data_IF_759740861297
#
_entry.id   IF_759740861297
#
_cell.length_a   1.000
_cell.length_b   1.000
_cell.length_c   1.000
_cell.angle_alpha   90.00
_cell.angle_beta   90.00
_cell.angle_gamma   90.00
#
_symmetry.space_group_name_H-M   'P 1'
#
loop_
_entity.id
_entity.type
_entity.pdbx_description
1 polymer ?
#
# COMPACT_ATOMS: atom_id res chain seq x y z
N UNK A 1 17.68 2.19 -6.48
CA UNK A 1 16.82 2.60 -6.66
C UNK A 1 16.88 4.28 -6.18
N UNK A 2 16.54 5.57 -6.88
CA UNK A 2 16.95 6.32 -6.60
C UNK A 2 16.65 7.08 -4.44
N UNK A 3 17.10 7.08 -3.76
CA UNK A 3 16.47 7.85 -2.56
C UNK A 3 17.33 9.21 -2.34
N UNK A 4 16.22 9.89 -1.93
CA UNK A 4 16.18 11.26 -1.46
C UNK A 4 16.00 11.26 -0.07
N UNK A 5 17.11 11.68 0.70
CA UNK A 5 16.90 12.19 1.74
C UNK A 5 17.04 13.29 2.47
N UNK A 6 15.88 13.78 3.04
CA UNK A 6 15.27 15.28 3.09
C UNK A 6 16.54 15.64 4.02
N UNK A 7 17.11 16.68 3.69
CA UNK A 7 18.37 17.39 4.34
C UNK A 7 18.16 17.26 5.56
N UNK A 8 18.39 17.38 6.70
CA UNK A 8 18.36 17.77 8.08
C UNK A 8 17.73 16.78 8.52
N UNK A 9 18.27 15.43 9.30
CA UNK A 9 18.08 15.13 10.77
C UNK A 9 19.16 15.06 11.65
N UNK A 10 19.41 15.93 12.13
CA UNK A 10 20.58 16.23 12.85
C UNK A 10 20.94 14.98 13.92
N UNK A 11 22.43 14.43 13.87
CA UNK A 11 22.91 13.49 14.44
C UNK A 11 21.92 13.27 16.19
N UNK A 12 21.72 14.38 16.27
CA UNK A 12 21.07 13.87 17.96
C UNK A 12 19.23 14.12 17.60
N UNK A 13 18.67 13.86 16.38
CA UNK A 13 17.52 13.71 16.75
C UNK A 13 17.10 12.56 17.47
N UNK A 14 16.12 12.16 17.66
CA UNK A 14 15.48 11.39 18.55
C UNK A 14 14.59 10.83 17.26
N UNK A 15 14.57 9.48 16.99
CA UNK A 15 13.48 8.99 16.47
C UNK A 15 12.16 7.97 16.68
N UNK A 16 11.24 8.14 16.91
CA UNK A 16 10.40 7.58 17.01
C UNK A 16 8.67 6.68 15.65
N UNK A 17 7.90 6.52 16.30
CA UNK A 17 7.29 5.81 15.27
C UNK A 17 6.60 6.96 14.15
N UNK A 18 6.21 7.94 14.73
CA UNK A 18 5.76 8.65 13.69
C UNK A 18 6.37 9.64 12.62
N UNK A 19 8.05 9.66 12.95
CA UNK A 19 9.15 9.90 12.11
C UNK A 19 8.89 9.72 10.54
N UNK A 20 9.14 10.42 9.78
CA UNK A 20 9.33 9.76 8.28
C UNK A 20 10.73 10.59 8.34
N UNK A 21 11.74 9.46 8.33
CA UNK A 21 13.07 9.34 7.95
C UNK A 21 14.03 10.08 6.41
N UNK A 22 12.98 8.86 5.35
CA UNK A 22 13.68 8.34 3.79
C UNK A 22 12.58 8.65 3.24
N UNK A 23 12.64 9.40 2.18
CA UNK A 23 11.65 9.07 1.02
C UNK A 23 12.48 8.76 -0.54
N UNK A 24 11.77 7.80 -1.19
CA UNK A 24 12.01 6.66 -2.14
C UNK A 24 11.25 7.57 -3.45
N UNK A 25 12.41 8.10 -4.29
CA UNK A 25 10.98 8.02 -5.81
C UNK A 25 10.97 7.09 -7.16
N UNK A 26 9.66 6.47 -6.52
CA UNK A 26 9.65 5.39 -7.52
C UNK A 26 8.52 6.07 -9.09
N UNK A 27 8.42 5.31 -9.81
CA UNK A 27 7.76 5.95 -11.32
C UNK A 27 6.12 6.28 -11.03
N UNK A 28 5.54 5.80 -9.89
CA UNK A 28 3.83 6.23 -9.60
C UNK A 28 3.90 6.69 -8.25
N UNK A 29 5.18 6.35 -7.46
CA UNK A 29 4.39 6.95 -5.98
C UNK A 29 5.80 7.46 -5.41
N UNK A 30 5.57 8.30 -4.39
CA UNK A 30 6.68 8.67 -3.25
C UNK A 30 6.79 8.19 -2.35
N UNK A 31 7.46 6.42 -2.11
CA UNK A 31 7.65 5.77 -0.74
C UNK A 31 8.54 6.41 0.81
N UNK A 32 7.47 6.55 1.53
CA UNK A 32 7.99 6.79 2.98
C UNK A 32 8.75 5.81 3.64
N UNK A 33 9.73 5.91 4.03
CA UNK A 33 10.29 5.09 4.99
C UNK A 33 10.16 5.34 6.93
N UNK A 34 9.48 4.78 7.33
CA UNK A 34 8.97 5.03 8.59
C UNK A 34 9.76 4.12 9.58
N UNK A 35 9.70 5.02 10.58
CA UNK A 35 10.46 4.03 11.72
C UNK A 35 9.31 3.02 12.46
N UNK A 36 9.71 1.50 12.61
CA UNK A 36 9.16 0.64 13.41
C UNK A 36 8.41 1.03 14.66
N UNK A 37 7.18 0.52 14.94
CA UNK A 37 6.28 1.47 16.00
C UNK A 37 6.97 0.92 18.01
N UNK A 38 8.04 -0.48 17.49
CA UNK A 38 8.80 -1.10 18.47
C UNK A 38 10.38 -0.44 18.50
N UNK A 39 10.32 0.63 17.41
CA UNK A 39 11.73 1.01 17.44
C UNK A 39 11.72 2.62 18.04
N UNK A 40 12.77 3.02 18.66
CA UNK A 40 13.00 4.24 19.74
C UNK A 40 14.23 4.71 19.68
N UNK A 41 14.99 5.92 19.53
CA UNK A 41 16.45 5.78 19.75
C UNK A 41 16.64 7.20 18.96
N UNK A 42 18.13 7.43 19.43
CA UNK A 42 18.93 8.63 18.82
C UNK A 42 19.45 8.05 17.56
N UNK A 43 19.36 8.53 16.29
CA UNK A 43 20.33 9.00 15.36
C UNK A 43 21.60 8.64 15.69
N UNK A 44 22.46 7.84 14.70
CA UNK A 44 24.11 7.70 15.06
C UNK A 44 24.19 8.01 13.47
N UNK A 45 23.68 7.56 12.19
CA UNK A 45 24.65 8.05 11.07
C UNK A 45 23.09 7.69 10.19
N UNK A 46 22.72 8.50 9.05
CA UNK A 46 21.90 8.26 7.72
C UNK A 46 22.95 7.98 6.46
N UNK A 47 22.26 7.39 5.67
CA UNK A 47 22.95 7.18 4.17
C UNK A 47 22.66 8.40 3.35
N UNK A 48 23.99 8.59 2.65
CA UNK A 48 24.02 9.84 1.04
C UNK A 48 22.58 9.52 0.62
N UNK A 49 22.52 10.51 -0.11
CA UNK A 49 21.43 10.47 -1.33
C UNK A 49 22.13 9.42 -2.61
N UNK A 50 21.49 8.39 -2.97
CA UNK A 50 22.19 7.22 -3.45
C UNK A 50 21.01 6.31 -4.23
N UNK A 51 21.34 5.29 -4.88
CA UNK A 51 20.93 4.15 -5.43
C UNK A 51 20.95 3.23 -4.16
N UNK A 52 20.20 2.57 -3.35
CA UNK A 52 19.93 1.77 -2.41
C UNK A 52 19.01 0.73 -3.04
N UNK A 53 19.21 -0.66 -2.63
CA UNK A 53 18.70 -1.73 -2.66
C UNK A 53 17.81 -2.10 -1.30
N UNK A 54 17.03 -2.72 -1.41
CA UNK A 54 15.54 -2.30 -0.22
C UNK A 54 16.39 -3.52 1.14
N UNK A 55 17.18 -4.05 1.12
CA UNK A 55 17.74 -4.48 2.35
C UNK A 55 19.32 -3.49 3.07
N UNK A 56 19.53 -2.92 2.09
CA UNK A 56 20.58 -2.20 2.47
C UNK A 56 20.41 -1.21 4.07
N UNK A 57 21.69 -0.63 4.69
CA UNK A 57 20.94 -0.06 5.75
C UNK A 57 20.89 1.32 5.44
N UNK A 58 19.71 1.90 5.67
CA UNK A 58 19.46 3.22 5.36
C UNK A 58 19.71 4.29 6.45
N UNK A 59 19.76 3.84 8.17
CA UNK A 59 19.68 4.70 9.48
C UNK A 59 20.10 3.79 10.53
N UNK A 60 21.50 4.22 10.84
CA UNK A 60 21.50 3.37 12.16
C UNK A 60 21.16 4.60 13.55
N UNK A 61 20.34 4.07 14.24
CA UNK A 61 19.92 4.91 15.37
C UNK A 61 20.35 3.56 16.68
N UNK A 62 20.67 4.40 18.00
CA UNK A 62 21.18 4.02 19.09
C UNK A 62 19.68 4.15 20.34
N UNK A 63 19.58 2.79 20.66
CA UNK A 63 18.26 2.52 21.34
C UNK A 63 18.91 2.97 22.88
N UNK A 64 17.68 2.96 23.65
CA UNK A 64 17.94 3.73 25.22
C UNK A 64 18.44 2.52 25.79
N UNK A 65 18.78 1.36 25.42
CA UNK A 65 19.43 0.07 26.34
C UNK A 65 21.10 -0.09 25.80
N UNK A 66 21.61 1.14 25.07
CA UNK A 66 22.81 1.17 24.28
C UNK A 66 23.10 0.30 23.08
N UNK A 67 21.91 -0.39 22.53
CA UNK A 67 22.20 -1.44 21.44
C UNK A 67 22.13 -0.55 20.11
N UNK A 68 22.69 -1.17 19.24
CA UNK A 68 22.14 -0.52 17.79
C UNK A 68 21.22 -1.19 17.26
N UNK A 69 20.67 -0.27 16.10
CA UNK A 69 19.64 -1.26 15.52
C UNK A 69 19.46 -0.25 13.97
N UNK A 70 19.52 -1.05 13.10
CA UNK A 70 20.04 -0.36 11.71
C UNK A 70 18.29 -0.64 10.62
N UNK A 71 18.01 0.46 10.40
CA UNK A 71 16.63 0.52 9.34
C UNK A 71 16.81 0.73 7.83
N UNK A 72 15.92 -0.68 7.55
CA UNK A 72 16.10 -0.44 5.91
C UNK A 72 14.48 0.38 5.14
N UNK A 73 14.84 -0.14 4.47
CA UNK A 73 13.14 -0.05 3.58
C UNK A 73 11.92 -1.51 3.50
N UNK A 74 13.29 -2.22 4.33
CA UNK A 74 12.17 -3.24 4.55
C UNK A 74 11.91 -3.59 6.03
N UNK A 75 10.45 -3.93 6.40
CA UNK A 75 10.01 -4.09 7.72
C UNK A 75 9.45 -5.08 7.58
N UNK A 76 9.71 -5.98 8.78
CA UNK A 76 8.58 -6.89 9.43
C UNK A 76 7.62 -6.82 10.18
N UNK A 77 6.58 -6.84 10.12
CA UNK A 77 5.18 -6.46 10.49
C UNK A 77 4.19 -7.35 10.72
N UNK A 78 3.91 -7.38 12.16
CA UNK A 78 3.23 -8.54 12.70
C UNK A 78 1.54 -8.00 12.01
N UNK A 79 1.15 -9.50 11.34
CA UNK A 79 -0.12 -9.07 10.29
C UNK A 79 -1.04 -8.87 10.62
N UNK A 80 -1.45 -8.91 11.66
CA UNK A 80 -2.62 -8.34 12.30
C UNK A 80 -2.70 -7.14 13.44
N UNK A 81 -1.50 -6.44 13.26
CA UNK A 81 -1.86 -5.52 14.17
C UNK A 81 -1.59 -3.90 12.93
N UNK A 82 -2.55 -3.60 13.06
CA UNK A 82 -2.67 -2.28 12.16
C UNK A 82 -1.43 -1.32 12.45
N UNK A 83 -1.48 -0.55 11.04
CA UNK A 83 -0.30 0.41 11.19
C UNK A 83 -0.94 1.59 12.21
N UNK A 84 0.32 2.37 13.06
CA UNK A 84 -0.04 3.55 13.64
C UNK A 84 -0.78 4.83 12.59
N UNK A 85 -1.49 5.35 13.21
CA UNK A 85 -2.10 6.35 12.28
C UNK A 85 -2.11 7.59 13.49
N UNK A 86 -1.56 9.19 12.96
CA UNK A 86 -1.88 9.73 13.54
C UNK A 86 -2.92 10.46 14.20
N UNK A 87 -4.10 10.75 13.25
CA UNK A 87 -4.80 11.47 13.05
C UNK A 87 -5.83 10.62 11.42
N UNK A 88 -7.29 10.57 11.83
CA UNK A 88 -7.88 9.85 10.88
C UNK A 88 -8.92 10.77 10.61
N UNK A 89 -9.15 11.67 9.33
CA UNK A 89 -9.84 12.47 8.55
C UNK A 89 -11.53 11.96 8.05
N UNK A 90 -11.95 12.64 8.51
CA UNK A 90 -13.68 12.51 8.21
C UNK A 90 -13.71 11.56 6.52
N UNK A 91 -14.11 11.37 6.10
CA UNK A 91 -14.91 10.98 4.69
C UNK A 91 -15.23 11.83 4.13
N UNK A 92 -14.67 13.09 3.62
CA UNK A 92 -15.83 14.02 3.34
C UNK A 92 -15.38 14.11 1.81
N UNK A 93 -14.47 14.15 1.08
CA UNK A 93 -14.13 13.69 -0.29
C UNK A 93 -14.58 12.41 -1.13
N UNK A 94 -15.33 12.62 -2.13
CA UNK A 94 -16.17 11.43 -3.10
C UNK A 94 -14.37 11.10 -3.58
N UNK A 95 -14.82 9.49 -4.21
CA UNK A 95 -14.08 8.37 -4.57
C UNK A 95 -14.83 8.24 -6.06
N UNK A 96 -14.05 8.85 -7.30
CA UNK A 96 -14.67 9.00 -8.60
C UNK A 96 -14.29 7.27 -8.79
N UNK A 97 -15.54 6.67 -9.18
CA UNK A 97 -14.87 5.33 -9.67
C UNK A 97 -15.27 5.37 -11.17
N UNK A 98 -15.72 5.93 -12.14
CA UNK A 98 -16.31 6.19 -13.05
C UNK A 98 -17.23 5.68 -13.75
N UNK A 99 -17.84 5.01 -12.85
CA UNK A 99 -19.45 4.62 -13.36
C UNK A 99 -20.02 5.55 -12.14
N UNK A 100 -21.26 6.17 -13.55
CA UNK A 100 -22.09 7.43 -13.25
C UNK A 100 -23.20 6.60 -12.54
N UNK A 101 -23.68 5.61 -12.35
CA UNK A 101 -24.90 5.12 -11.57
C UNK A 101 -24.26 5.49 -9.80
N UNK A 102 -22.56 4.84 -9.60
CA UNK A 102 -22.05 5.10 -8.24
C UNK A 102 -21.84 6.45 -7.95
N UNK A 103 -21.26 7.06 -9.18
CA UNK A 103 -20.72 8.72 -8.57
C UNK A 103 -21.72 9.44 -8.06
N UNK A 104 -23.17 9.40 -9.02
CA UNK A 104 -24.34 9.75 -8.90
C UNK A 104 -25.33 9.52 -7.50
N UNK A 105 -25.36 8.48 -7.26
CA UNK A 105 -26.73 7.90 -6.76
C UNK A 105 -26.23 6.78 -5.14
N UNK A 106 -24.76 6.49 -5.53
CA UNK A 106 -24.57 5.86 -4.32
C UNK A 106 -22.64 5.90 -3.92
N UNK A 107 -22.35 7.07 -4.00
CA UNK A 107 -21.29 7.75 -4.11
C UNK A 107 -20.38 6.89 -3.16
N UNK A 108 -19.19 6.74 -3.29
CA UNK A 108 -17.94 6.21 -2.71
C UNK A 108 -17.19 7.47 -2.01
N UNK A 109 -16.98 7.48 -0.55
CA UNK A 109 -16.38 8.60 0.13
C UNK A 109 -14.50 8.02 -0.13
N UNK A 110 -13.78 8.66 0.01
CA UNK A 110 -12.39 8.11 0.01
C UNK A 110 -11.96 7.32 1.32
N UNK A 111 -11.50 7.06 1.89
CA UNK A 111 -11.18 6.55 3.13
C UNK A 111 -11.79 5.62 3.78
N UNK A 112 -13.49 5.32 3.18
CA UNK A 112 -14.53 4.53 3.34
C UNK A 112 -14.63 3.66 3.27
N UNK A 113 -15.95 2.37 3.48
CA UNK A 113 -15.78 1.21 3.27
C UNK A 113 -17.00 0.24 2.17
N UNK A 114 -16.79 0.04 1.58
CA UNK A 114 -18.30 -0.49 0.62
C UNK A 114 -18.63 -1.75 0.38
N UNK A 115 -19.67 -2.20 0.66
CA UNK A 115 -20.19 -3.82 0.10
C UNK A 115 -20.59 -3.30 -0.76
N UNK A 116 -20.48 -4.65 -1.79
CA UNK A 116 -21.32 -5.17 -2.83
C UNK A 116 -21.79 -6.24 -3.04
N UNK A 117 -22.67 -6.55 -2.26
CA UNK A 117 -23.39 -7.75 -1.78
C UNK A 117 -24.59 -8.34 -2.84
N UNK A 118 -24.24 -9.89 -3.15
CA UNK A 118 -25.46 -10.45 -4.16
C UNK A 118 -25.28 -12.05 -4.56
N UNK A 119 -26.05 -12.15 -5.14
CA UNK A 119 -26.12 -13.57 -5.14
C UNK A 119 -25.23 -13.65 -6.58
N UNK A 120 -25.42 -15.37 -6.83
CA UNK A 120 -24.39 -15.53 -8.14
C UNK A 120 -24.96 -15.01 -9.92
N UNK A 121 -23.82 -14.37 -10.30
CA UNK A 121 -24.74 -13.47 -12.05
C UNK A 121 -24.91 -12.27 -11.49
N UNK A 122 -24.64 -11.73 -10.12
CA UNK A 122 -25.68 -10.11 -10.35
C UNK A 122 -24.44 -9.09 -10.54
N UNK A 123 -23.09 -9.86 -11.30
CA UNK A 123 -22.70 -8.88 -11.73
C UNK A 123 -21.41 -7.94 -10.32
N UNK A 124 -21.09 -8.79 -9.09
CA UNK A 124 -20.44 -7.71 -8.37
C UNK A 124 -19.07 -8.44 -8.15
N UNK A 125 -18.32 -9.30 -9.20
CA UNK A 125 -17.16 -9.23 -9.57
C UNK A 125 -16.71 -8.35 -10.70
N UNK A 126 -17.49 -8.11 -11.75
CA UNK A 126 -17.86 -7.33 -12.51
C UNK A 126 -17.56 -5.38 -12.28
N UNK A 127 -18.47 -5.24 -11.38
CA UNK A 127 -18.41 -4.03 -10.58
C UNK A 127 -17.44 -3.52 -9.91
N UNK A 128 -16.94 -4.72 -9.29
CA UNK A 128 -15.27 -4.95 -8.27
C UNK A 128 -14.18 -4.05 -9.33
N UNK A 129 -13.98 -4.58 -10.77
CA UNK A 129 -13.52 -4.67 -11.65
C UNK A 129 -13.59 -3.23 -12.08
N UNK A 130 -14.56 -2.65 -12.87
CA UNK A 130 -15.10 -1.65 -12.96
C UNK A 130 -14.45 -0.35 -11.99
N UNK A 131 -14.60 -0.61 -10.96
CA UNK A 131 -14.27 0.45 -9.40
C UNK A 131 -12.60 0.51 -9.74
N UNK A 132 -12.01 -0.99 -10.28
CA UNK A 132 -9.89 -0.69 -10.00
C UNK A 132 -10.10 -0.59 -10.79
N UNK A 133 -10.28 -0.34 -12.16
CA UNK A 133 -9.92 -0.07 -13.24
C UNK A 133 -10.10 1.21 -13.48
N UNK A 134 -10.98 1.73 -13.21
CA UNK A 134 -11.52 3.19 -13.43
C UNK A 134 -11.47 5.01 -11.86
N UNK A 135 -11.44 3.84 -10.80
CA UNK A 135 -11.21 4.92 -9.81
C UNK A 135 -10.01 5.87 -9.65
N UNK A 136 -10.34 7.01 -9.04
CA UNK A 136 -9.30 7.70 -9.09
C UNK A 136 -8.34 7.43 -7.48
N UNK A 137 -8.13 6.47 -7.46
CA UNK A 137 -6.63 6.31 -6.38
C UNK A 137 -5.39 5.90 -7.01
N UNK A 138 -4.64 6.09 -6.00
CA UNK A 138 -2.87 6.25 -6.32
C UNK A 138 -2.64 4.90 -6.62
N UNK A 139 -3.31 3.58 -6.05
CA UNK A 139 -2.77 2.58 -5.80
C UNK A 139 -3.94 1.60 -5.53
N UNK A 140 -4.07 0.67 -6.32
CA UNK A 140 -5.09 -0.06 -6.68
C UNK A 140 -4.07 -1.35 -6.03
N UNK A 141 -4.74 -2.14 -5.05
CA UNK A 141 -4.63 -3.36 -4.36
C UNK A 141 -5.45 -4.36 -4.34
N UNK A 142 -5.67 -5.70 -5.42
CA UNK A 142 -6.88 -6.28 -5.76
C UNK A 142 -6.63 -7.70 -4.85
N UNK A 143 -7.09 -7.68 -4.23
CA UNK A 143 -6.95 -9.30 -3.18
C UNK A 143 -8.26 -10.35 -3.31
N UNK A 144 -8.11 -10.83 -4.46
CA UNK A 144 -8.41 -12.31 -4.58
C UNK A 144 -8.50 -13.35 -3.29
N UNK A 145 -9.73 -12.97 -2.10
CA UNK A 145 -9.42 -14.10 -1.00
C UNK A 145 -10.59 -15.18 -1.09
N UNK A 146 -10.74 -16.47 -2.15
CA UNK A 146 -11.14 -17.29 -2.20
C UNK A 146 -11.31 -17.35 -3.91
N UNK A 147 -11.54 -16.37 -4.36
CA UNK A 147 -11.50 -16.28 -5.50
C UNK A 147 -11.70 -17.70 -6.33
N UNK A 148 -12.24 -17.71 -7.83
CA UNK A 148 -11.78 -19.16 -8.74
C UNK A 148 -10.72 -18.42 -9.15
N UNK A 149 -9.96 -19.20 -9.67
CA UNK A 149 -8.46 -19.39 -10.10
C UNK A 149 -8.77 -18.47 -11.75
N UNK A 150 -9.05 -18.92 -12.18
CA UNK A 150 -9.46 -18.96 -14.14
C UNK A 150 -10.07 -17.02 -13.53
N UNK A 151 -11.27 -16.35 -12.58
CA UNK A 151 -11.46 -14.93 -12.36
C UNK A 151 -10.08 -14.41 -11.96
N UNK A 152 -9.35 -14.78 -11.46
CA UNK A 152 -8.09 -13.95 -11.00
C UNK A 152 -7.09 -13.99 -12.27
N UNK A 153 -6.77 -14.94 -13.79
CA UNK A 153 -6.17 -15.27 -14.44
C UNK A 153 -6.88 -14.08 -15.24
N UNK A 154 -7.90 -14.07 -15.24
CA UNK A 154 -8.61 -13.13 -16.42
C UNK A 154 -8.85 -11.35 -15.57
N UNK A 155 -8.54 -11.22 -14.13
CA UNK A 155 -8.09 -9.85 -13.64
C UNK A 155 -6.31 -9.29 -14.42
N UNK A 156 -5.96 -10.50 -14.56
CA UNK A 156 -4.43 -9.98 -14.75
C UNK A 156 -4.33 -10.26 -16.08
N UNK A 157 -4.85 -10.77 -16.92
CA UNK A 157 -5.17 -10.36 -18.25
C UNK A 157 -5.27 -9.12 -18.47
N UNK A 158 -6.50 -8.77 -18.16
CA UNK A 158 -7.31 -7.66 -18.68
C UNK A 158 -6.66 -6.12 -17.87
N UNK A 159 -6.13 -6.22 -16.66
CA UNK A 159 -4.95 -5.02 -16.69
C UNK A 159 -3.83 -4.98 -16.83
N UNK A 160 -3.64 -5.90 -17.20
CA UNK A 160 -2.06 -6.10 -18.27
C UNK A 160 -2.19 -5.52 -19.48
N UNK A 161 -3.45 -5.23 -19.94
CA UNK A 161 -3.34 -5.03 -21.36
C UNK A 161 -4.41 -3.22 -21.21
N UNK A 162 -4.31 -3.13 -20.28
CA UNK A 162 -5.04 -1.55 -20.11
C UNK A 162 -4.16 -0.40 -19.80
N UNK A 163 -4.28 0.90 -20.10
CA UNK A 163 -3.30 2.09 -19.92
C UNK A 163 -4.14 2.77 -18.92
N UNK A 164 -3.62 3.07 -17.54
CA UNK A 164 -3.89 4.50 -16.58
C UNK A 164 -4.55 5.17 -17.99
N UNK A 165 -5.84 5.95 -17.97
CA UNK A 165 -6.34 6.73 -18.35
C UNK A 165 -5.82 8.41 -18.05
N UNK A 166 -5.18 8.49 -16.93
CA UNK A 166 -4.43 9.40 -16.30
C UNK A 166 -3.55 9.62 -16.74
N UNK A 167 -2.69 9.10 -16.89
CA UNK A 167 -0.82 8.63 -17.07
C UNK A 167 -0.48 8.38 -18.37
N UNK A 168 -1.68 7.27 -19.14
CA UNK A 168 -1.08 6.70 -20.17
C UNK A 168 0.06 5.49 -20.54
N UNK A 169 0.33 5.17 -18.55
CA UNK A 169 1.64 4.36 -18.51
C UNK A 169 0.30 2.93 -18.07
N UNK A 170 1.16 1.46 -18.46
CA UNK A 170 0.42 0.12 -17.91
C UNK A 170 -0.49 0.56 -16.46
N UNK A 171 -1.83 0.12 -16.53
CA UNK A 171 -2.46 0.10 -15.57
C UNK A 171 -1.79 -0.68 -14.40
N UNK A 172 -1.15 -1.81 -15.02
CA UNK A 172 -0.10 -2.69 -13.83
C UNK A 172 0.96 -2.08 -13.63
N UNK A 173 1.47 -0.67 -13.23
CA UNK A 173 2.45 0.18 -12.77
C UNK A 173 1.68 0.42 -11.13
N UNK A 174 0.32 0.45 -11.34
CA UNK A 174 0.10 1.08 -10.17
C UNK A 174 -1.02 0.13 -9.24
N UNK A 175 -0.84 -1.17 -9.93
CA UNK A 175 -1.43 -2.02 -9.57
C UNK A 175 -0.82 -3.68 -8.95
N UNK A 176 -1.38 -3.59 -7.62
CA UNK A 176 -1.23 -4.77 -6.73
C UNK A 176 -1.68 -5.74 -7.19
N UNK A 177 -1.66 -7.58 -7.30
CA UNK A 177 -2.52 -8.45 -7.24
C UNK A 177 -2.14 -9.38 -6.37
N UNK A 178 -3.05 -9.85 -5.38
CA UNK A 178 -3.01 -10.99 -4.05
C UNK A 178 -3.81 -11.57 -4.22
N UNK A 179 -3.59 -13.00 -4.56
CA UNK A 179 -4.79 -14.34 -5.07
C UNK A 179 -4.52 -15.40 -4.50
N UNK A 180 -5.25 -15.75 -3.52
CA UNK A 180 -5.45 -16.74 -2.82
C UNK A 180 -6.52 -17.32 -3.52
N UNK A 181 -6.57 -18.46 -4.10
CA UNK A 181 -7.54 -19.00 -4.61
C UNK A 181 -8.48 -19.57 -3.48
N UNK A 182 -9.92 -20.13 -3.83
CA UNK A 182 -10.87 -21.04 -3.18
C UNK A 182 -9.99 -22.29 -2.90
N UNK A 183 -8.93 -22.61 -3.89
CA UNK A 183 -8.32 -24.30 -3.51
C UNK A 183 -7.23 -24.28 -2.09
N UNK A 184 -7.14 -22.94 -1.93
CA UNK A 184 -5.73 -22.72 -1.01
C UNK A 184 -6.30 -22.90 0.51
N UNK A 185 -5.73 -23.03 1.74
CA UNK A 185 -5.82 -23.08 2.49
C UNK A 185 -6.98 -21.62 3.47
N UNK A 186 -7.88 -21.71 4.19
CA UNK A 186 -8.35 -20.72 5.00
C UNK A 186 -7.52 -19.59 5.75
N UNK A 187 -6.76 -19.99 6.27
CA UNK A 187 -5.55 -19.16 6.93
C UNK A 187 -4.79 -18.43 5.95
N UNK A 188 -4.12 -19.41 4.51
CA UNK A 188 -3.80 -18.27 3.48
C UNK A 188 -4.58 -17.46 3.15
N UNK A 189 -5.71 -17.45 2.60
CA UNK A 189 -6.81 -16.52 2.56
C UNK A 189 -7.29 -16.02 3.34
N UNK A 190 -7.38 -15.96 4.44
CA UNK A 190 -7.37 -14.88 5.50
C UNK A 190 -6.51 -13.75 5.24
N UNK A 191 -5.08 -14.38 6.12
CA UNK A 191 -4.00 -13.71 5.45
C UNK A 191 -3.73 -12.64 5.01
N UNK A 192 -4.45 -12.99 3.76
CA UNK A 192 -4.31 -12.35 2.34
C UNK A 192 -4.77 -10.73 2.56
N UNK A 193 -6.12 -10.83 2.96
CA UNK A 193 -6.82 -9.42 3.11
C UNK A 193 -5.67 -8.67 3.99
N UNK A 194 -5.42 -9.31 5.28
CA UNK A 194 -4.25 -7.90 5.88
C UNK A 194 -2.81 -8.03 5.18
N UNK A 195 -2.95 -8.42 4.34
CA UNK A 195 -1.30 -8.44 3.33
C UNK A 195 -1.43 -7.28 2.51
N UNK A 196 -2.62 -7.28 2.22
CA UNK A 196 -3.06 -5.67 1.26
C UNK A 196 -2.99 -4.65 1.68
N UNK A 197 -3.22 -4.59 3.46
CA UNK A 197 -3.98 -3.70 3.87
C UNK A 197 -2.30 -2.98 4.37
#
# INVERSE_FOLDING_TARGET
MPIKIPNQLPATSVLTSENIFVMTETRAITHKVMVPPDMEGFVLSVAEDGDYTIEEPLVTIQKKDGSEAILSMTQKWPIRVPRPVSRRYPASRPLITGQRIVDTLFPLAKGGTAAIPGGFGTGKTMMQHQIAKWSDADIIIYIGCGERGNEMTQVLEEFSQLDDPRTGNPLMERTTLIANTSNMPVAAREASLYSGL
#
